data_IF_081841076244
#
_entry.id   IF_081841076244
#
_cell.length_a   1.000
_cell.length_b   1.000
_cell.length_c   1.000
_cell.angle_alpha   90.00
_cell.angle_beta   90.00
_cell.angle_gamma   90.00
#
_symmetry.space_group_name_H-M   'P 1'
#
loop_
_entity.id
_entity.type
_entity.pdbx_description
1 polymer ?
#
# COMPACT_ATOMS: atom_id res chain seq x y z
N UNK A 1 -21.88 19.04 -9.56
CA UNK A 1 -21.62 18.04 -8.23
C UNK A 1 -20.24 17.98 -8.45
N UNK A 2 -19.44 17.58 -7.23
CA UNK A 2 -18.28 17.39 -6.93
C UNK A 2 -18.19 16.05 -5.87
N UNK A 3 -16.99 15.58 -6.38
CA UNK A 3 -16.71 13.93 -5.37
C UNK A 3 -15.24 14.15 -5.09
N UNK A 4 -15.61 13.58 -3.94
CA UNK A 4 -14.28 13.45 -3.06
C UNK A 4 -13.64 11.98 -3.06
N UNK A 5 -12.66 11.86 -3.58
CA UNK A 5 -11.59 10.32 -2.99
C UNK A 5 -10.30 10.75 -2.23
N UNK A 6 -10.67 9.63 -0.94
CA UNK A 6 -8.42 10.10 -0.07
C UNK A 6 -8.13 8.55 0.16
N UNK A 7 -6.77 8.78 -0.68
CA UNK A 7 -6.37 7.50 0.38
C UNK A 7 -5.04 8.04 1.59
N UNK A 8 -5.71 7.46 2.60
CA UNK A 8 -4.08 8.01 4.07
C UNK A 8 -4.18 6.97 4.58
N UNK A 9 -2.62 7.12 3.95
CA UNK A 9 -1.79 6.14 4.20
C UNK A 9 -1.01 6.28 5.62
N UNK A 10 0.11 5.80 5.65
CA UNK A 10 0.77 5.85 6.88
C UNK A 10 2.30 6.85 6.38
N UNK A 11 2.22 6.95 5.12
CA UNK A 11 3.11 8.29 4.71
C UNK A 11 3.08 9.36 4.31
N UNK A 12 1.42 9.32 3.31
CA UNK A 12 1.19 10.51 2.71
C UNK A 12 -0.37 10.39 2.51
N UNK A 13 -1.25 11.47 2.34
CA UNK A 13 -2.48 11.48 2.35
C UNK A 13 -2.96 12.13 1.20
N UNK A 14 -3.32 11.46 -0.25
CA UNK A 14 -3.42 12.03 -1.18
C UNK A 14 -5.07 11.92 -1.45
N UNK A 15 -5.47 13.03 -1.56
CA UNK A 15 -6.84 13.72 -1.84
C UNK A 15 -6.84 13.82 -4.02
N UNK A 16 -8.01 13.37 -4.26
CA UNK A 16 -8.93 13.42 -5.67
C UNK A 16 -10.11 14.45 -6.08
N UNK A 17 -10.32 15.49 -6.64
CA UNK A 17 -11.90 15.92 -6.35
C UNK A 17 -11.93 15.73 -8.07
N UNK A 18 -13.02 14.83 -8.52
CA UNK A 18 -13.69 14.97 -9.44
C UNK A 18 -14.97 15.52 -9.53
N UNK A 19 -15.67 15.79 -11.07
CA UNK A 19 -16.72 16.07 -11.41
C UNK A 19 -18.01 15.04 -11.46
N UNK A 20 -18.84 15.02 -11.66
CA UNK A 20 -20.27 14.23 -12.04
C UNK A 20 -19.84 13.37 -13.45
N UNK A 21 -18.86 13.50 -14.58
CA UNK A 21 -18.69 13.31 -15.54
C UNK A 21 -17.50 12.45 -15.39
N UNK A 22 -17.05 12.05 -13.94
CA UNK A 22 -15.81 11.45 -14.08
C UNK A 22 -14.51 12.10 -14.15
N UNK A 23 -14.25 13.27 -14.54
CA UNK A 23 -13.23 13.76 -14.87
C UNK A 23 -12.77 14.73 -13.46
N UNK A 24 -11.23 14.28 -13.18
CA UNK A 24 -10.29 14.55 -11.97
C UNK A 24 -9.84 15.73 -12.27
N UNK A 25 -10.45 16.91 -11.50
CA UNK A 25 -10.18 18.27 -11.48
C UNK A 25 -9.18 19.04 -10.73
N UNK A 26 -8.76 18.14 -9.95
CA UNK A 26 -7.53 18.49 -8.89
C UNK A 26 -7.26 17.45 -8.03
N UNK A 27 -5.96 17.13 -7.78
CA UNK A 27 -5.41 16.19 -6.57
C UNK A 27 -4.82 17.47 -5.38
N UNK A 28 -4.12 16.89 -4.42
CA UNK A 28 -3.38 17.48 -2.94
C UNK A 28 -2.97 16.03 -2.39
N UNK A 29 -1.63 16.40 -1.71
CA UNK A 29 -0.92 15.40 -1.37
C UNK A 29 -0.99 15.81 0.30
N UNK A 30 -0.79 15.54 1.25
CA UNK A 30 0.10 16.13 2.70
C UNK A 30 0.52 14.76 3.19
N UNK A 31 1.04 15.18 4.96
CA UNK A 31 1.47 14.51 5.25
C UNK A 31 0.50 13.42 5.97
N UNK A 32 0.88 12.07 6.79
CA UNK A 32 0.64 10.71 6.84
C UNK A 32 -0.62 10.92 8.12
N UNK A 33 -1.54 10.46 7.44
CA UNK A 33 -2.69 10.98 8.87
C UNK A 33 -3.15 9.30 9.75
N UNK A 34 -2.33 8.30 10.14
CA UNK A 34 -2.37 7.38 10.99
C UNK A 34 -1.96 7.51 12.15
N UNK A 35 -2.77 7.09 13.07
CA UNK A 35 -2.40 6.74 14.80
C UNK A 35 -2.94 7.71 15.53
N UNK A 36 -4.20 7.98 15.15
CA UNK A 36 -5.24 8.85 15.53
C UNK A 36 -5.24 8.94 17.43
N UNK A 37 -5.15 7.83 17.95
CA UNK A 37 -5.16 7.71 19.09
C UNK A 37 -3.43 8.08 19.76
N UNK A 38 -2.80 7.85 19.13
CA UNK A 38 -1.30 8.60 19.68
C UNK A 38 -1.48 10.33 20.44
N UNK A 39 -0.50 10.87 20.71
CA UNK A 39 -0.40 11.99 21.37
C UNK A 39 -0.48 12.70 20.02
N UNK A 40 -0.93 13.72 20.02
CA UNK A 40 -0.82 14.87 18.90
C UNK A 40 -1.63 14.05 17.54
N UNK A 41 -2.51 12.66 17.57
CA UNK A 41 -2.49 11.78 16.45
C UNK A 41 -3.84 12.47 15.73
N UNK A 42 -4.70 13.62 16.57
CA UNK A 42 -5.92 14.19 16.27
C UNK A 42 -5.45 14.84 15.33
N UNK A 43 -4.98 16.25 15.94
CA UNK A 43 -4.73 17.29 15.19
C UNK A 43 -3.76 17.13 13.53
N UNK A 44 -2.58 15.78 13.68
CA UNK A 44 -2.01 15.22 12.57
C UNK A 44 -2.81 15.01 11.86
N UNK A 45 -3.96 14.34 12.21
CA UNK A 45 -4.89 13.11 11.54
C UNK A 45 -5.81 14.33 10.70
N UNK A 46 -6.42 15.57 11.04
CA UNK A 46 -6.78 16.42 10.83
C UNK A 46 -6.27 17.81 9.45
N UNK A 47 -5.16 17.66 10.33
CA UNK A 47 -3.96 18.41 9.28
C UNK A 47 -3.81 18.22 8.05
N UNK A 48 -3.72 16.54 8.13
CA UNK A 48 -3.25 15.43 6.97
C UNK A 48 -4.29 15.50 5.70
N UNK A 49 -6.00 15.56 6.21
CA UNK A 49 -7.14 15.49 5.60
C UNK A 49 -7.42 16.76 4.99
N UNK A 50 -7.17 18.12 5.81
CA UNK A 50 -7.63 19.37 5.42
C UNK A 50 -6.35 19.87 3.81
N UNK A 51 -5.74 19.66 4.45
CA UNK A 51 -4.33 19.88 3.61
C UNK A 51 -3.76 19.35 2.02
N UNK A 52 -4.54 17.80 2.31
CA UNK A 52 -4.67 17.14 1.18
C UNK A 52 -5.99 17.90 0.60
N UNK A 53 -6.97 18.14 1.06
CA UNK A 53 -8.59 18.32 0.65
C UNK A 53 -8.49 19.73 0.11
N UNK A 54 -7.33 20.91 0.90
CA UNK A 54 -7.35 22.09 0.45
C UNK A 54 -6.67 22.76 -0.84
N UNK A 55 -5.43 21.81 -0.42
CA UNK A 55 -4.62 21.50 -2.00
C UNK A 55 -5.58 21.27 -3.39
N UNK A 56 -5.92 20.46 -3.10
CA UNK A 56 -7.01 19.82 -4.44
C UNK A 56 -8.13 20.52 -5.06
N UNK A 57 -8.72 21.21 -4.24
CA UNK A 57 -9.63 22.24 -4.21
C UNK A 57 -9.09 23.42 -4.80
N UNK A 58 -7.97 23.78 -4.34
CA UNK A 58 -7.02 24.77 -4.82
C UNK A 58 -6.83 24.89 -6.22
N UNK A 59 -5.95 23.39 -6.43
CA UNK A 59 -5.93 22.74 -7.95
C UNK A 59 -6.97 22.81 -8.73
N UNK A 60 -8.26 22.47 -8.07
CA UNK A 60 -9.34 22.32 -9.17
C UNK A 60 -10.19 24.06 -9.14
N UNK A 61 -9.72 25.12 -8.51
CA UNK A 61 -10.55 26.51 -8.20
C UNK A 61 -11.88 26.26 -7.89
N UNK A 62 -12.32 25.64 -6.97
CA UNK A 62 -13.81 24.50 -6.65
C UNK A 62 -13.46 25.30 -4.83
N UNK A 63 -15.09 25.33 -4.09
CA UNK A 63 -15.21 25.32 -2.90
C UNK A 63 -14.95 23.76 -1.97
N UNK A 64 -14.52 23.42 -1.27
CA UNK A 64 -14.40 22.49 -0.42
C UNK A 64 -16.09 21.45 -0.21
N UNK A 65 -17.15 21.58 -0.95
CA UNK A 65 -18.57 20.62 -0.91
C UNK A 65 -18.53 19.87 -1.58
N UNK A 66 -19.01 18.60 -1.34
CA UNK A 66 -19.22 17.50 -1.89
C UNK A 66 -20.36 16.71 -1.90
N UNK A 67 -21.03 16.29 -2.80
CA UNK A 67 -21.88 15.42 -2.94
C UNK A 67 -22.13 14.10 -2.41
N UNK A 68 -20.59 13.58 -2.79
CA UNK A 68 -20.61 12.44 -2.22
C UNK A 68 -18.49 12.47 -1.74
N UNK A 69 -18.31 11.40 -0.53
CA UNK A 69 -16.95 11.27 -0.75
C UNK A 69 -16.36 9.78 -0.24
N UNK A 70 -15.71 9.07 -0.41
CA UNK A 70 -14.97 8.06 0.21
C UNK A 70 -13.69 8.28 0.51
N UNK A 71 -13.00 8.04 1.73
CA UNK A 71 -11.97 7.67 2.46
C UNK A 71 -11.68 6.70 3.15
N UNK A 72 -10.50 5.97 1.77
CA UNK A 72 -9.58 5.21 2.77
C UNK A 72 -8.40 5.39 3.77
N UNK A 73 -8.47 4.70 4.92
CA UNK A 73 -7.65 4.54 6.04
C UNK A 73 -6.59 3.40 6.17
N UNK A 74 -5.61 3.67 7.02
CA UNK A 74 -4.57 3.03 7.17
C UNK A 74 -4.76 2.18 8.59
N UNK A 75 -5.12 1.29 9.06
CA UNK A 75 -5.41 1.11 10.66
C UNK A 75 -6.91 1.24 10.47
N UNK A 76 -7.76 1.28 9.65
CA UNK A 76 -9.30 0.90 9.87
C UNK A 76 -10.00 2.51 10.12
N UNK A 77 -11.32 2.23 9.49
CA UNK A 77 -11.94 3.51 10.16
C UNK A 77 -12.75 3.60 11.48
N UNK A 78 -12.91 3.21 12.37
CA UNK A 78 -13.46 3.09 13.48
C UNK A 78 -13.33 3.76 14.28
N UNK A 79 -12.42 4.88 14.35
CA UNK A 79 -12.60 6.58 14.94
C UNK A 79 -12.29 7.56 13.98
N UNK A 80 -12.08 7.85 13.05
CA UNK A 80 -12.47 8.43 11.61
C UNK A 80 -13.05 8.94 11.03
N UNK A 81 -14.18 8.45 10.97
CA UNK A 81 -15.65 9.31 10.54
C UNK A 81 -16.21 10.49 11.39
N UNK A 82 -16.46 10.33 12.55
CA UNK A 82 -17.00 11.57 13.63
C UNK A 82 -15.91 13.00 12.91
N UNK A 83 -14.85 12.34 13.24
CA UNK A 83 -13.94 13.45 12.84
C UNK A 83 -13.93 14.20 11.22
N UNK A 84 -13.95 13.20 10.28
CA UNK A 84 -13.80 13.53 9.11
C UNK A 84 -15.30 14.38 8.97
N UNK A 85 -16.39 14.04 9.44
CA UNK A 85 -17.79 15.09 9.74
C UNK A 85 -17.25 16.53 10.06
N UNK A 86 -16.65 16.57 11.05
CA UNK A 86 -16.05 18.22 11.39
C UNK A 86 -15.58 18.58 10.79
N UNK A 87 -14.77 18.17 9.71
CA UNK A 87 -14.04 18.90 8.99
C UNK A 87 -14.11 19.04 7.88
N UNK A 88 -15.12 18.21 7.01
CA UNK A 88 -15.35 17.89 5.61
C UNK A 88 -17.10 18.13 5.58
N UNK A 89 -17.56 19.28 4.48
CA UNK A 89 -18.93 19.90 4.36
C UNK A 89 -19.05 18.45 2.88
N UNK A 90 -19.60 17.53 3.53
CA UNK A 90 -20.34 16.49 2.85
C UNK A 90 -21.51 15.89 2.50
N UNK A 91 -22.75 15.13 1.88
CA UNK A 91 -23.76 14.58 2.13
C UNK A 91 -23.48 13.42 2.30
N UNK A 92 -23.27 12.49 1.23
CA UNK A 92 -23.01 11.42 1.54
C UNK A 92 -21.64 10.66 1.75
N UNK A 93 -21.40 10.13 3.24
CA UNK A 93 -19.74 9.89 3.34
C UNK A 93 -19.62 8.20 3.57
N UNK A 94 -18.54 8.21 2.67
CA UNK A 94 -17.87 6.65 3.64
C UNK A 94 -16.43 6.42 3.79
N UNK A 95 -16.38 6.19 4.97
CA UNK A 95 -15.14 5.88 5.82
C UNK A 95 -14.80 4.25 5.71
N UNK A 96 -13.47 4.05 5.36
CA UNK A 96 -13.59 2.55 5.33
C UNK A 96 -12.06 2.44 5.30
N UNK A 97 -11.46 0.89 5.07
CA UNK A 97 -9.91 0.60 4.86
C UNK A 97 -8.96 1.21 3.94
N UNK A 98 -8.14 1.74 4.11
CA UNK A 98 -7.09 1.30 2.55
C UNK A 98 -7.19 -0.04 1.60
N UNK A 99 -7.27 -0.84 2.13
CA UNK A 99 -7.07 -2.01 1.18
C UNK A 99 -7.96 -2.33 0.56
N UNK A 100 -9.52 -1.77 0.88
CA UNK A 100 -10.83 -1.83 0.60
C UNK A 100 -10.86 -0.65 -0.40
N UNK A 101 -10.47 0.10 -0.59
CA UNK A 101 -10.45 1.71 -1.32
C UNK A 101 -9.09 1.21 -2.64
N UNK A 102 -8.00 0.71 -2.29
CA UNK A 102 -6.89 -0.04 -3.58
C UNK A 102 -7.42 -1.43 -3.99
N UNK A 103 -8.97 -2.42 -3.92
CA UNK A 103 -8.90 -3.51 -4.41
C UNK A 103 -9.78 -2.89 -4.97
N UNK A 104 -10.99 -1.71 -4.73
CA UNK A 104 -11.51 -0.98 -6.01
C UNK A 104 -10.72 -0.53 -7.47
N UNK A 105 -9.38 -0.01 -6.80
CA UNK A 105 -9.04 0.93 -7.62
C UNK A 105 -8.10 -0.04 -8.60
N UNK A 106 -7.81 -1.60 -7.96
CA UNK A 106 -7.43 -2.43 -8.62
C UNK A 106 -7.83 -3.22 -9.65
N UNK A 107 -8.91 -3.85 -9.27
CA UNK A 107 -9.97 -4.79 -9.86
C UNK A 107 -11.75 -4.18 -10.66
N UNK A 108 -11.36 -2.71 -10.08
CA UNK A 108 -12.81 -2.01 -10.32
C UNK A 108 -14.04 -2.48 -9.11
N UNK A 109 -14.87 -2.80 -9.66
CA UNK A 109 -16.15 -3.67 -8.74
C UNK A 109 -16.36 -4.84 -9.00
N UNK A 110 -15.62 -5.72 -9.40
CA UNK A 110 -15.25 -6.75 -10.00
C UNK A 110 -15.18 -8.02 -9.03
N UNK A 111 -15.74 -9.35 -8.43
CA UNK A 111 -14.52 -9.52 -7.78
C UNK A 111 -12.94 -10.15 -8.01
N UNK A 112 -12.38 -10.41 -7.06
CA UNK A 112 -10.68 -10.27 -6.99
C UNK A 112 -10.11 -10.18 -5.77
N UNK A 113 -8.96 -9.80 -6.42
CA UNK A 113 -7.58 -9.90 -5.33
C UNK A 113 -6.45 -8.67 -5.49
N UNK A 114 -6.41 -8.13 -4.44
CA UNK A 114 -5.42 -7.00 -4.46
C UNK A 114 -4.55 -7.39 -3.43
N UNK A 115 -3.36 -7.80 -3.87
CA UNK A 115 -1.67 -7.84 -2.89
C UNK A 115 -1.42 -6.36 -3.31
N UNK A 116 -0.78 -5.90 -2.03
CA UNK A 116 -0.08 -4.61 -1.28
C UNK A 116 1.16 -5.08 -0.93
N UNK A 117 2.08 -4.74 -1.15
CA UNK A 117 3.66 -4.73 -0.55
C UNK A 117 4.48 -3.83 -0.89
N UNK A 118 4.37 -2.41 0.20
CA UNK A 118 4.90 -1.16 0.49
C UNK A 118 5.90 -1.30 1.51
N UNK A 119 5.87 -0.69 2.53
CA UNK A 119 6.37 -0.58 3.78
C UNK A 119 5.74 -1.76 4.84
N UNK A 120 4.56 -2.33 4.68
CA UNK A 120 3.68 -3.34 5.12
C UNK A 120 3.39 -3.90 4.34
N UNK A 121 2.59 -5.14 4.41
CA UNK A 121 2.42 -6.03 3.21
C UNK A 121 0.41 -7.02 3.72
N UNK A 122 0.06 -6.30 2.72
CA UNK A 122 -1.56 -7.35 2.93
C UNK A 122 -2.06 -7.52 1.63
N UNK A 123 -3.10 -9.15 1.81
CA UNK A 123 -3.68 -9.18 0.64
C UNK A 123 -5.28 -9.23 1.20
N UNK A 124 -6.16 -8.66 -0.05
CA UNK A 124 -7.48 -7.92 0.29
C UNK A 124 -8.29 -8.24 -0.93
N UNK A 125 -9.62 -9.29 -0.54
CA UNK A 125 -10.20 -9.85 -1.90
C UNK A 125 -11.74 -9.64 -1.50
N UNK A 126 -12.53 -9.86 -2.50
CA UNK A 126 -14.07 -9.53 -2.65
C UNK A 126 -14.36 -10.51 -3.62
N UNK A 127 -15.37 -11.41 -3.11
CA UNK A 127 -16.43 -12.31 -3.89
C UNK A 127 -17.70 -11.36 -4.42
N UNK A 128 -18.61 -12.15 -5.49
CA UNK A 128 -19.61 -11.49 -6.58
C UNK A 128 -20.94 -11.27 -5.53
N UNK A 129 -20.76 -12.10 -4.05
CA UNK A 129 -21.65 -11.99 -3.52
C UNK A 129 -21.40 -10.23 -2.58
N UNK A 130 -20.00 -9.99 -2.49
CA UNK A 130 -19.46 -8.79 -2.27
C UNK A 130 -18.37 -9.32 -0.52
N UNK A 131 -18.41 -10.62 -0.05
CA UNK A 131 -17.93 -10.79 0.90
C UNK A 131 -16.65 -10.37 1.13
N UNK A 132 -15.76 -10.10 1.47
CA UNK A 132 -14.65 -10.03 1.77
C UNK A 132 -13.39 -11.12 2.91
N UNK A 133 -12.44 -10.64 2.27
CA UNK A 133 -11.38 -11.54 3.02
C UNK A 133 -10.03 -10.87 3.38
N UNK A 134 -9.16 -10.93 4.22
CA UNK A 134 -8.14 -10.76 4.13
C UNK A 134 -6.80 -11.36 4.81
N UNK A 135 -5.95 -11.09 3.89
CA UNK A 135 -4.97 -11.86 5.14
C UNK A 135 -3.31 -11.17 4.98
N UNK A 136 -2.22 -11.06 5.99
CA UNK A 136 -1.40 -10.48 6.65
C UNK A 136 -1.86 -8.91 6.78
N UNK A 137 -1.32 -8.31 6.80
CA UNK A 137 -1.41 -6.40 7.34
C UNK A 137 -1.49 -6.45 8.91
N UNK A 138 -0.63 -7.43 9.87
CA UNK A 138 -0.24 -7.42 10.98
C UNK A 138 0.35 -7.01 11.80
N UNK A 139 0.91 -5.36 10.80
CA UNK A 139 1.85 -4.60 11.26
C UNK A 139 4.01 -5.71 11.20
N UNK A 140 4.85 -5.22 11.66
CA UNK A 140 5.91 -5.67 11.09
C UNK A 140 6.49 -6.34 12.32
N UNK A 141 5.77 -6.27 13.78
CA UNK A 141 6.10 -7.31 14.45
C UNK A 141 5.39 -8.81 14.13
N UNK A 142 4.16 -8.73 13.74
CA UNK A 142 4.01 -9.61 13.54
C UNK A 142 3.40 -10.41 12.56
N UNK A 143 3.53 -9.30 11.34
CA UNK A 143 3.06 -9.95 9.95
C UNK A 143 4.53 -9.03 9.25
N UNK A 144 3.51 -8.34 8.04
CA UNK A 144 4.28 -7.75 7.20
C UNK A 144 5.18 -8.14 6.02
N UNK A 145 5.08 -9.81 6.25
CA UNK A 145 5.91 -10.64 5.10
C UNK A 145 5.60 -10.74 3.97
N UNK A 146 7.30 -10.09 3.40
CA UNK A 146 7.58 -10.13 2.20
C UNK A 146 7.15 -8.51 1.91
N UNK A 147 7.16 -7.53 2.48
CA UNK A 147 6.91 -6.13 2.59
C UNK A 147 8.90 -5.55 1.99
N UNK A 148 8.98 -4.37 1.82
CA UNK A 148 9.86 -3.72 2.21
C UNK A 148 10.70 -3.95 3.14
N UNK A 149 9.62 -3.46 4.09
CA UNK A 149 10.60 -3.27 5.81
C UNK A 149 11.26 -5.01 6.07
N UNK A 150 10.15 -6.03 5.79
CA UNK A 150 10.91 -7.53 6.04
C UNK A 150 11.92 -7.78 4.81
N UNK A 151 11.86 -7.12 4.13
CA UNK A 151 13.28 -7.51 2.98
C UNK A 151 14.71 -6.99 3.46
N UNK A 152 14.55 -5.63 3.77
CA UNK A 152 15.72 -4.81 4.22
C UNK A 152 16.26 -5.74 5.92
N UNK A 153 15.05 -6.09 6.71
CA UNK A 153 15.09 -6.94 8.25
C UNK A 153 15.95 -8.59 7.58
N UNK A 154 15.50 -8.93 6.58
CA UNK A 154 16.27 -10.46 6.16
C UNK A 154 17.79 -9.78 5.69
N UNK A 155 17.60 -9.08 5.00
CA UNK A 155 18.88 -8.79 4.78
C UNK A 155 19.93 -8.19 5.68
N UNK A 156 19.85 -7.69 6.52
CA UNK A 156 20.50 -7.29 7.84
C UNK A 156 20.72 -8.77 8.67
N UNK A 157 19.43 -9.38 8.74
CA UNK A 157 20.34 -11.07 9.57
C UNK A 157 20.99 -11.64 8.54
N UNK A 158 21.49 -11.65 7.40
CA UNK A 158 22.16 -12.01 6.42
C UNK A 158 23.78 -11.17 6.60
N UNK A 159 23.32 -10.09 6.87
CA UNK A 159 24.71 -9.30 7.23
C UNK A 159 25.50 -9.53 8.35
N UNK A 160 24.96 -9.60 9.05
CA UNK A 160 24.89 -9.81 10.61
C UNK A 160 25.64 -11.34 11.29
N UNK A 161 24.77 -12.67 10.08
CA UNK A 161 25.46 -13.84 10.43
C UNK A 161 27.14 -13.68 9.56
N UNK A 162 26.88 -12.94 8.41
CA UNK A 162 28.40 -12.79 7.21
C UNK A 162 28.95 -12.42 8.01
N UNK A 163 29.09 -10.92 9.10
CA UNK A 163 30.16 -10.20 10.09
C UNK A 163 30.49 -11.07 11.02
N UNK A 164 29.45 -11.79 11.60
CA UNK A 164 29.87 -13.13 12.49
C UNK A 164 30.44 -14.55 12.11
N UNK A 165 30.93 -14.08 10.86
CA UNK A 165 31.68 -15.58 10.43
C UNK A 165 30.96 -17.05 10.32
N UNK A 166 29.67 -17.15 10.64
CA UNK A 166 28.93 -18.54 10.21
C UNK A 166 27.88 -18.18 9.35
N UNK A 167 27.52 -16.90 8.62
CA UNK A 167 26.87 -17.14 7.15
C UNK A 167 27.68 -16.47 6.14
N UNK A 168 27.17 -16.89 4.83
CA UNK A 168 27.99 -16.72 3.36
C UNK A 168 28.23 -16.05 3.27
N UNK A 169 28.97 -15.19 2.24
CA UNK A 169 30.09 -14.13 1.92
C UNK A 169 28.41 -13.37 1.25
N UNK A 170 28.44 -12.18 1.05
CA UNK A 170 27.22 -11.52 0.44
C UNK A 170 27.65 -9.82 0.43
N UNK A 171 27.48 -9.36 -0.89
CA UNK A 171 27.30 -7.76 -0.82
C UNK A 171 26.49 -7.02 -0.26
N UNK A 172 25.16 -7.93 0.16
CA UNK A 172 24.10 -7.23 1.27
C UNK A 172 24.81 -6.51 2.22
N UNK A 173 25.63 -6.90 2.94
CA UNK A 173 26.51 -6.36 4.13
C UNK A 173 27.19 -5.32 3.44
N UNK A 174 27.74 -5.12 2.64
CA UNK A 174 28.66 -3.63 2.35
C UNK A 174 27.79 -2.72 1.63
N UNK A 175 26.79 -3.43 1.07
CA UNK A 175 25.66 -1.94 0.71
C UNK A 175 24.59 -1.51 1.62
N UNK A 176 24.61 -2.82 2.89
CA UNK A 176 23.56 -1.87 4.23
C UNK A 176 24.40 -1.01 5.21
N UNK A 177 25.59 -1.44 4.65
CA UNK A 177 26.49 -0.24 5.36
C UNK A 177 26.72 1.14 5.11
N UNK A 178 27.40 1.00 3.68
CA UNK A 178 27.29 1.82 2.85
C UNK A 178 26.05 2.85 2.54
N UNK A 179 24.88 2.47 2.45
CA UNK A 179 23.51 2.94 2.65
C UNK A 179 23.02 3.64 3.54
N UNK A 180 23.75 3.64 4.93
CA UNK A 180 23.15 3.79 6.30
C UNK A 180 24.21 4.57 6.88
N UNK A 181 25.42 4.53 6.37
CA UNK A 181 26.79 5.02 7.20
C UNK A 181 27.31 4.38 8.22
N UNK A 182 26.61 3.20 8.61
CA UNK A 182 27.31 2.98 9.67
C UNK A 182 28.50 1.75 9.53
N UNK A 183 29.31 1.73 10.56
CA UNK A 183 30.63 0.86 10.24
C UNK A 183 30.64 -0.28 10.49
N UNK A 184 29.56 -1.14 10.91
CA UNK A 184 29.02 -2.70 11.57
C UNK A 184 27.91 -2.81 11.39
N UNK A 185 27.21 -4.25 10.35
CA UNK A 185 26.22 -4.55 10.80
C UNK A 185 25.72 -4.25 12.08
N UNK A 186 25.88 -4.50 12.95
CA UNK A 186 25.89 -4.70 14.45
C UNK A 186 25.38 -3.19 15.02
N UNK A 187 25.98 -1.67 14.33
CA UNK A 187 25.69 -0.85 14.64
C UNK A 187 24.39 -0.66 14.14
N UNK A 188 24.32 -0.93 12.62
CA UNK A 188 23.12 -1.11 12.12
C UNK A 188 22.26 -1.58 12.82
N UNK A 189 22.35 -2.49 13.00
CA UNK A 189 21.05 -3.44 14.23
C UNK A 189 20.44 -2.56 15.05
N UNK A 190 21.31 -1.81 16.06
CA UNK A 190 21.23 -0.80 17.28
C UNK A 190 20.47 0.12 16.44
N UNK A 191 20.70 0.78 15.64
CA UNK A 191 20.03 2.15 15.16
C UNK A 191 18.77 1.75 14.74
N UNK A 192 18.11 0.00 14.35
CA UNK A 192 16.79 -0.10 13.91
C UNK A 192 16.03 -0.34 15.41
N UNK A 193 16.23 0.14 16.61
CA UNK A 193 15.71 0.42 17.69
C UNK A 193 15.82 1.97 18.37
N UNK A 194 16.52 2.44 17.15
CA UNK A 194 16.13 4.15 17.70
C UNK A 194 14.89 5.13 17.15
N UNK A 195 14.62 6.51 17.39
CA UNK A 195 13.76 7.30 16.74
C UNK A 195 13.55 7.27 15.67
N UNK A 196 15.61 7.79 15.51
CA UNK A 196 16.47 8.12 14.23
C UNK A 196 16.51 7.27 13.28
N UNK A 197 15.86 6.04 12.94
CA UNK A 197 15.85 5.27 12.14
C UNK A 197 14.55 4.45 12.07
N UNK A 198 13.44 5.06 11.67
CA UNK A 198 11.63 4.76 11.50
C UNK A 198 11.80 4.19 10.65
N UNK A 199 10.89 3.55 10.73
CA UNK A 199 10.55 1.97 9.88
C UNK A 199 10.21 2.39 8.17
N UNK A 200 9.66 3.46 7.80
CA UNK A 200 9.97 3.94 6.35
C UNK A 200 11.09 4.18 6.07
N UNK A 201 12.55 4.84 6.96
CA UNK A 201 13.81 4.34 6.70
C UNK A 201 14.36 3.59 6.08
N UNK A 202 13.85 2.92 6.97
CA UNK A 202 14.88 1.13 6.78
C UNK A 202 13.80 0.52 5.58
N UNK A 203 12.46 0.66 5.28
CA UNK A 203 11.81 0.32 3.81
C UNK A 203 12.37 0.73 2.60
N UNK A 204 12.80 1.94 3.02
CA UNK A 204 13.68 2.82 1.68
C UNK A 204 14.85 2.46 1.49
N UNK A 205 15.18 1.24 2.06
CA UNK A 205 16.30 0.27 1.68
C UNK A 205 16.81 -0.40 0.92
N UNK A 206 15.21 -1.22 0.41
CA UNK A 206 14.75 -2.29 -0.35
C UNK A 206 15.35 -2.51 -1.92
N UNK A 207 14.60 -1.13 -2.50
CA UNK A 207 15.26 -0.92 -3.81
C UNK A 207 16.94 -1.61 -4.03
N UNK A 208 17.80 -1.08 -3.33
CA UNK A 208 19.21 -1.59 -2.67
C UNK A 208 19.16 -2.74 -3.21
N UNK A 209 18.41 -3.57 -2.13
CA UNK A 209 18.64 -5.06 -2.15
C UNK A 209 18.43 -5.76 -3.89
N UNK A 210 17.33 -4.88 -4.67
CA UNK A 210 17.36 -5.49 -5.43
C UNK A 210 18.36 -4.80 -6.72
N UNK A 211 19.08 -3.93 -6.41
CA UNK A 211 20.49 -3.81 -7.35
C UNK A 211 21.23 -4.37 -6.73
N UNK A 212 21.60 -4.62 -5.67
CA UNK A 212 22.53 -5.88 -5.23
C UNK A 212 22.35 -7.78 -5.85
N UNK A 213 21.11 -7.82 -6.12
CA UNK A 213 20.45 -8.84 -7.20
C UNK A 213 20.73 -8.73 -8.21
N UNK A 214 20.53 -8.02 -8.88
CA UNK A 214 20.29 -7.45 -10.05
C UNK A 214 22.29 -7.73 -10.37
N UNK A 215 23.51 -7.44 -9.55
CA UNK A 215 25.09 -7.48 -9.62
C UNK A 215 25.22 -8.67 -9.35
N UNK A 216 24.05 -9.76 -9.18
CA UNK A 216 24.27 -11.58 -9.21
C UNK A 216 24.52 -12.70 -7.92
N UNK A 217 24.07 -11.56 -6.59
CA UNK A 217 24.41 -11.55 -5.29
C UNK A 217 23.30 -12.87 -5.15
N UNK A 218 23.71 -13.92 -4.85
CA UNK A 218 22.40 -15.48 -4.30
C UNK A 218 21.40 -14.87 -3.64
N UNK A 219 22.40 -14.66 -2.35
CA UNK A 219 21.37 -14.33 -1.08
C UNK A 219 20.44 -12.79 -1.59
N UNK A 220 20.94 -12.04 -2.26
CA UNK A 220 19.80 -10.98 -2.79
C UNK A 220 18.57 -11.43 -3.15
N UNK A 221 19.19 -12.59 -4.07
CA UNK A 221 18.18 -13.07 -5.13
C UNK A 221 16.82 -14.15 -4.33
N UNK A 222 17.44 -14.68 -3.39
CA UNK A 222 17.05 -15.63 -2.46
C UNK A 222 15.77 -14.63 -1.81
N UNK A 223 16.37 -13.81 -1.10
CA UNK A 223 15.66 -13.26 0.10
C UNK A 223 14.49 -12.68 -0.73
N UNK A 224 14.51 -12.13 -2.32
CA UNK A 224 13.50 -11.68 -3.15
C UNK A 224 12.40 -12.60 -3.57
N UNK A 225 12.69 -13.41 -4.25
CA UNK A 225 12.27 -14.72 -4.14
C UNK A 225 11.49 -15.29 -3.15
N UNK A 226 11.85 -15.12 -2.10
CA UNK A 226 11.51 -15.28 -0.38
C UNK A 226 10.23 -14.85 0.04
N UNK A 227 9.89 -13.35 -0.57
CA UNK A 227 9.42 -12.24 -0.18
C UNK A 227 8.21 -12.12 -0.98
N UNK A 228 8.53 -12.61 -2.10
CA UNK A 228 7.65 -12.92 -3.39
C UNK A 228 6.82 -14.19 -2.91
N UNK A 229 7.27 -15.32 -2.69
CA UNK A 229 6.54 -16.65 -1.81
C UNK A 229 5.72 -15.99 -0.53
N UNK A 230 5.93 -15.46 0.22
CA UNK A 230 4.93 -14.71 1.27
C UNK A 230 4.12 -14.18 0.94
N UNK A 231 3.93 -13.00 -0.43
CA UNK A 231 3.14 -12.19 -0.84
C UNK A 231 1.94 -13.52 -1.05
N UNK A 232 2.22 -14.46 -2.28
CA UNK A 232 1.51 -15.13 -2.69
C UNK A 232 0.98 -16.48 -1.75
N UNK A 233 1.82 -16.34 -0.53
CA UNK A 233 1.12 -17.45 0.28
C UNK A 233 0.02 -16.62 1.06
N UNK A 234 -0.30 -14.99 1.52
CA UNK A 234 -0.90 -14.75 1.68
C UNK A 234 -2.38 -14.04 0.39
N UNK A 235 -1.82 -14.10 -0.93
CA UNK A 235 -2.88 -13.87 -1.72
C UNK A 235 -3.77 -15.33 -2.01
N UNK A 236 -3.32 -16.85 -1.72
CA UNK A 236 -3.89 -17.98 -1.63
C UNK A 236 -4.56 -17.72 -0.45
N UNK A 237 -4.22 -17.65 0.72
CA UNK A 237 -5.19 -18.06 1.91
C UNK A 237 -6.63 -16.66 1.70
N UNK A 238 -6.21 -15.49 0.83
CA UNK A 238 -7.36 -14.54 0.71
C UNK A 238 -8.62 -15.42 -0.11
N UNK A 239 -7.90 -16.12 -1.24
CA UNK A 239 -8.59 -17.04 -2.53
C UNK A 239 -9.16 -17.50 -2.17
N UNK A 240 -8.43 -19.19 -1.42
CA UNK A 240 -9.25 -19.94 -0.71
C UNK A 240 -10.63 -19.62 -0.20
N UNK A 241 -10.45 -18.67 1.19
CA UNK A 241 -12.04 -17.98 1.44
C UNK A 241 -12.92 -17.33 0.82
N UNK A 242 -12.46 -17.04 -0.41
CA UNK A 242 -13.67 -16.02 -1.26
C UNK A 242 -14.56 -17.22 -2.25
N UNK A 243 -12.98 -17.67 -3.24
CA UNK A 243 -13.48 -18.26 -4.31
C UNK A 243 -13.13 -20.08 -4.08
N UNK A 244 -13.95 -20.62 -5.16
CA UNK A 244 -14.03 -22.23 -5.11
C UNK A 244 -12.48 -22.39 -6.39
N UNK A 245 -12.29 -23.89 -5.91
CA UNK A 245 -11.36 -24.38 -7.18
C UNK A 245 -11.30 -24.19 -8.65
N UNK A 246 -10.34 -23.62 -8.89
CA UNK A 246 -10.91 -23.17 -10.71
C UNK A 246 -11.51 -21.98 -11.31
N UNK A 247 -11.95 -21.74 -10.32
CA UNK A 247 -12.86 -20.51 -9.93
C UNK A 247 -11.65 -19.52 -10.88
N UNK A 248 -12.62 -18.35 -12.05
CA UNK A 248 -11.49 -17.27 -12.18
C UNK A 248 -11.63 -16.30 -11.72
N UNK A 249 -10.00 -15.99 -11.09
CA UNK A 249 -9.57 -14.75 -10.61
C UNK A 249 -9.03 -13.74 -10.50
N UNK A 250 -9.18 -12.38 -10.62
CA UNK A 250 -7.90 -11.29 -11.49
C UNK A 250 -7.72 -11.06 -9.50
N UNK A 251 -6.06 -11.23 -9.71
CA UNK A 251 -5.33 -11.25 -8.67
C UNK A 251 -4.75 -9.63 -9.36
N UNK A 252 -4.66 -8.43 -8.42
CA UNK A 252 -3.41 -7.31 -8.87
C UNK A 252 -2.66 -7.03 -7.91
N UNK A 253 -1.11 -6.82 -8.36
CA UNK A 253 -0.68 -6.25 -7.34
C UNK A 253 -0.11 -4.38 -7.23
N UNK A 254 0.37 -4.57 -6.56
CA UNK A 254 0.55 -2.83 -5.86
C UNK A 254 1.25 -2.50 -5.17
N UNK A 255 2.38 -1.32 -5.06
CA UNK A 255 3.04 -1.01 -4.05
C UNK A 255 4.70 -0.98 -4.32
N UNK A 256 5.25 -0.74 -3.85
CA UNK A 256 6.83 -0.19 -4.38
C UNK A 256 7.69 -1.54 -4.39
N UNK A 257 7.66 -2.74 -3.61
CA UNK A 257 7.91 -3.78 -3.89
C UNK A 257 8.17 -4.59 -4.85
N UNK A 258 6.90 -4.33 -5.70
CA UNK A 258 6.78 -4.65 -7.01
C UNK A 258 6.93 -3.82 -7.79
N UNK A 259 7.93 -3.07 -7.69
CA UNK A 259 9.07 -2.49 -8.43
C UNK A 259 10.36 -3.32 -9.64
N UNK A 260 10.40 -3.95 -7.97
CA UNK A 260 11.30 -5.73 -8.33
C UNK A 260 10.90 -6.17 -9.65
N UNK A 261 11.54 -6.45 -10.96
CA UNK A 261 11.04 -7.61 -12.04
C UNK A 261 11.40 -8.86 -11.18
N UNK A 262 12.14 -8.70 -10.58
CA UNK A 262 12.37 -10.69 -9.41
C UNK A 262 11.00 -10.75 -8.90
N UNK A 263 10.56 -10.00 -7.54
CA UNK A 263 9.34 -10.10 -6.91
C UNK A 263 7.98 -10.73 -8.07
N UNK A 264 8.47 -9.72 -9.21
CA UNK A 264 6.63 -9.14 -9.82
C UNK A 264 6.65 -10.86 -10.24
N UNK A 265 7.56 -11.61 -11.47
CA UNK A 265 7.54 -12.40 -12.10
C UNK A 265 7.96 -13.60 -11.18
N UNK A 266 8.35 -13.39 -9.73
CA UNK A 266 7.98 -15.21 -9.26
C UNK A 266 6.79 -14.52 -8.50
N UNK A 267 6.14 -13.73 -8.13
CA UNK A 267 4.97 -13.54 -7.31
C UNK A 267 4.19 -14.41 -8.18
N UNK A 268 4.12 -13.61 -9.42
CA UNK A 268 2.98 -14.21 -11.03
C UNK A 268 2.90 -15.23 -11.13
N UNK A 269 4.04 -15.82 -11.62
CA UNK A 269 4.41 -17.13 -11.49
C UNK A 269 3.60 -18.30 -10.60
N UNK A 270 3.65 -17.78 -9.18
CA UNK A 270 3.44 -18.94 -7.88
C UNK A 270 1.71 -18.64 -7.68
N UNK A 271 1.03 -17.36 -7.95
CA UNK A 271 -0.38 -17.38 -7.92
C UNK A 271 -0.89 -17.75 -9.23
N UNK A 272 -0.11 -17.96 -10.60
CA UNK A 272 -0.87 -18.58 -12.04
C UNK A 272 -0.58 -19.70 -11.55
N UNK A 273 0.35 -20.18 -10.38
CA UNK A 273 0.09 -22.14 -10.52
C UNK A 273 -1.76 -22.59 -10.15
N UNK A 274 -1.97 -21.52 -9.57
CA UNK A 274 -3.53 -21.60 -9.38
C UNK A 274 -4.47 -21.41 -10.17
N UNK A 275 -5.50 -22.83 -10.50
CA UNK A 275 -6.15 -23.01 -11.39
C UNK A 275 -7.04 -22.12 -11.55
N UNK A 276 -7.23 -20.65 -12.77
CA UNK A 276 -8.47 -19.56 -12.53
C UNK A 276 -7.66 -18.26 -12.42
N UNK A 277 -6.81 -18.56 -11.63
CA UNK A 277 -5.97 -17.24 -11.17
C UNK A 277 -5.36 -16.88 -12.48
N UNK A 278 -5.01 -15.66 -12.73
CA UNK A 278 -4.25 -14.37 -13.19
C UNK A 278 -4.16 -12.86 -12.45
N UNK A 279 -2.65 -12.75 -12.62
CA UNK A 279 -1.96 -11.93 -12.04
C UNK A 279 -1.55 -11.08 -12.78
N UNK A 280 -1.41 -9.55 -12.61
CA UNK A 280 -0.80 -8.92 -12.98
C UNK A 280 -1.38 -6.90 -12.45
N UNK A 281 -0.36 -5.94 -12.42
CA UNK A 281 -0.56 -4.18 -12.05
C UNK A 281 -2.21 -4.52 -11.95
N UNK A 282 -2.37 -3.65 -10.36
CA UNK A 282 -3.65 -2.72 -10.81
C UNK A 282 -4.30 -1.83 -11.77
N UNK A 283 -5.31 -1.68 -11.38
CA UNK A 283 -5.47 -0.88 -12.95
C UNK A 283 -5.38 0.69 -12.65
N UNK A 284 -5.75 1.34 -11.60
CA UNK A 284 -5.54 2.46 -10.83
C UNK A 284 -5.35 2.48 -9.50
N UNK A 285 -4.97 3.60 -8.94
CA UNK A 285 -4.10 4.25 -7.22
C UNK A 285 -5.80 3.54 -6.52
N UNK A 286 -5.07 3.77 -5.35
CA UNK A 286 -6.37 3.61 -3.93
C UNK A 286 -6.99 4.88 -4.01
N UNK A 287 -6.55 6.17 -4.24
CA UNK A 287 -6.92 7.31 -4.40
C UNK A 287 -8.14 7.44 -5.47
N UNK A 288 -7.67 6.53 -6.75
CA UNK A 288 -8.98 6.72 -7.65
C UNK A 288 -10.21 5.43 -7.32
N UNK A 289 -9.62 4.36 -6.56
CA UNK A 289 -10.70 3.92 -5.76
C UNK A 289 -11.51 3.93 -5.53
N UNK A 290 -10.90 5.02 -4.15
CA UNK A 290 -11.77 5.56 -3.50
C UNK A 290 -12.51 6.76 -3.89
N UNK A 291 -12.44 7.22 -5.04
CA UNK A 291 -13.17 8.40 -5.68
C UNK A 291 -14.32 7.51 -6.57
N UNK A 292 -14.16 6.05 -7.29
CA UNK A 292 -14.82 5.12 -7.97
C UNK A 292 -16.19 4.45 -6.43
N UNK A 293 -15.67 4.64 -4.96
CA UNK A 293 -16.54 4.30 -4.16
C UNK A 293 -17.73 5.73 -4.18
N UNK A 294 -17.00 7.00 -4.20
CA UNK A 294 -17.63 7.98 -4.01
C UNK A 294 -18.88 8.15 -4.93
N UNK A 295 -18.23 8.02 -6.43
CA UNK A 295 -19.62 7.77 -7.35
C UNK A 295 -20.25 6.62 -6.99
N UNK A 296 -20.40 5.82 -6.90
CA UNK A 296 -21.25 4.65 -6.22
C UNK A 296 -22.23 4.55 -5.63
N UNK A 297 -21.42 5.74 -4.11
CA UNK A 297 -22.39 6.05 -3.05
C UNK A 297 -23.32 7.37 -3.53
N UNK A 298 -22.97 7.84 -4.43
CA UNK A 298 -24.07 8.60 -5.40
C UNK A 298 -25.30 8.28 -6.20
N UNK A 299 -25.06 6.89 -6.60
CA UNK A 299 -25.39 6.25 -7.89
C UNK A 299 -25.33 6.60 -9.27
N UNK A 300 -23.87 6.86 -9.53
CA UNK A 300 -22.85 7.28 -10.20
C UNK A 300 -22.29 6.06 -10.81
N UNK A 301 -22.76 5.60 -12.52
CA UNK A 301 -21.84 4.46 -12.65
C UNK A 301 -20.68 4.85 -13.77
N UNK A 302 -20.04 5.74 -13.58
CA UNK A 302 -18.86 6.63 -14.41
C UNK A 302 -17.05 6.28 -13.90
N UNK A 303 -16.14 6.22 -14.71
CA UNK A 303 -14.89 5.93 -14.42
C UNK A 303 -14.17 7.34 -14.49
N UNK A 304 -13.13 6.92 -13.54
CA UNK A 304 -12.38 8.42 -13.22
C UNK A 304 -11.47 8.34 -14.77
N UNK A 305 -11.05 10.08 -14.70
CA UNK A 305 -10.64 9.91 -16.07
C UNK A 305 -9.72 11.57 -16.07
N UNK A 306 -8.81 11.50 -17.10
CA UNK A 306 -7.80 12.88 -16.46
C UNK A 306 -6.65 12.23 -15.37
N UNK A 307 -6.50 11.17 -14.55
CA UNK A 307 -5.98 10.90 -13.20
C UNK A 307 -4.49 11.54 -13.35
N UNK A 308 -3.99 12.26 -12.46
CA UNK A 308 -2.65 12.37 -12.82
C UNK A 308 -1.87 11.32 -13.12
N UNK A 309 -0.23 11.78 -14.04
CA UNK A 309 0.37 10.15 -14.10
C UNK A 309 1.47 9.77 -12.83
N UNK A 310 1.44 10.99 -12.55
CA UNK A 310 2.61 10.90 -11.17
C UNK A 310 1.56 11.39 -9.33
N UNK A 311 1.37 9.92 -9.14
CA UNK A 311 0.81 10.35 -7.71
C UNK A 311 2.37 9.49 -7.37
N UNK A 312 2.32 10.22 -5.63
CA UNK A 312 3.26 9.82 -4.34
C UNK A 312 3.08 8.16 -4.22
#
# INVERSE_FOLDING_TARGET
MLFLGVDGGQTATLALIAGETGRVLGSGVAGPCNHVQGAGGREKFIAAIRGSVEAACAQAGVAPAFVAACLGFSGGPEDKEALVREILSVEKLLVTDDAAIALTGAVGRQPGIVTIAGTGSISYGRDALGKRARAGGWGYLFGDEGSAFDLVRQALRVALRFEEGWGPRTALHAMLLEQTGARTANELMHRFYTSDFPRSRIAALAPCINETAARGDVLAIELLHAGAGQLAMITAAVRGQLFAAGEPVRVAWMGGVFGSVRVRERFRTLVELEDGCTAGPAAHSPAVGALMEAFQLAGLAVEPSNVPSAMP
#
